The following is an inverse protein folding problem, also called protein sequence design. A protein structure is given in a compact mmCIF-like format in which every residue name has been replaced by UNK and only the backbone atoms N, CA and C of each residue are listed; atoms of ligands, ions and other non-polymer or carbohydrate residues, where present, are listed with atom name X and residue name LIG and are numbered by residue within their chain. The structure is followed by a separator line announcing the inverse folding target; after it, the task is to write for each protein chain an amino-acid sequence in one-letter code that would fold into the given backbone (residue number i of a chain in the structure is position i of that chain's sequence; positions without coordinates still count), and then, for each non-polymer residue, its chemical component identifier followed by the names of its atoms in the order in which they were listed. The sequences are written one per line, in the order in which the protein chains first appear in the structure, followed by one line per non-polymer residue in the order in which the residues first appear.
data_IF_796682058396
#
_entry.id   IF_796682058396
#
_cell.length_a   1.000
_cell.length_b   1.000
_cell.length_c   1.000
_cell.angle_alpha   90.00
_cell.angle_beta   90.00
_cell.angle_gamma   90.00
#
_symmetry.space_group_name_H-M   'P 1'
#
loop_
_entity.id
_entity.type
_entity.pdbx_description
1 polymer ?
#
# COMPACT_ATOMS: atom_id res chain seq x y z
N UNK A 1 24.69 -10.04 15.74
CA UNK A 1 24.35 -11.10 14.38
C UNK A 1 25.54 -10.30 13.70
N UNK A 2 26.55 -11.13 12.70
CA UNK A 2 27.14 -10.32 11.88
C UNK A 2 26.75 -10.02 10.57
N UNK A 3 27.38 -9.04 10.00
CA UNK A 3 26.30 -8.12 8.73
C UNK A 3 26.08 -9.39 7.67
N UNK A 4 27.10 -10.21 7.34
CA UNK A 4 26.81 -11.14 6.24
C UNK A 4 25.81 -12.08 6.59
N UNK A 5 25.64 -12.58 8.02
CA UNK A 5 24.25 -13.65 8.39
C UNK A 5 23.47 -13.11 8.33
N UNK A 6 22.87 -11.81 8.56
CA UNK A 6 22.01 -10.97 8.49
C UNK A 6 20.96 -10.63 7.56
N UNK A 7 22.50 -10.43 6.34
CA UNK A 7 21.88 -10.36 5.10
C UNK A 7 21.39 -11.16 4.40
N UNK A 8 22.28 -12.50 4.29
CA UNK A 8 21.82 -14.03 3.91
C UNK A 8 20.15 -14.70 4.30
N UNK A 9 20.27 -14.15 5.73
CA UNK A 9 18.32 -14.65 6.63
C UNK A 9 17.72 -13.82 6.24
N UNK A 10 18.34 -12.14 5.42
CA UNK A 10 17.03 -11.35 4.91
C UNK A 10 16.35 -11.88 4.07
N UNK A 11 17.53 -12.28 2.93
CA UNK A 11 17.21 -12.88 1.54
C UNK A 11 16.53 -14.15 1.48
N UNK A 12 16.77 -15.15 2.99
CA UNK A 12 15.45 -16.49 2.67
C UNK A 12 14.90 -16.43 2.91
N UNK A 13 14.31 -15.32 4.12
CA UNK A 13 13.16 -15.28 4.67
C UNK A 13 12.04 -14.62 3.78
N UNK A 14 12.74 -13.75 2.90
CA UNK A 14 12.23 -12.72 1.65
C UNK A 14 11.46 -13.89 0.49
N UNK A 15 12.44 -14.85 0.63
CA UNK A 15 12.27 -16.05 -0.85
C UNK A 15 11.14 -16.74 -0.19
N UNK A 16 11.33 -17.52 0.81
CA UNK A 16 10.31 -18.33 1.77
C UNK A 16 8.68 -17.48 2.00
N UNK A 17 8.97 -16.35 2.10
CA UNK A 17 7.62 -15.29 2.15
C UNK A 17 6.99 -15.44 1.15
N UNK A 18 7.75 -15.26 -0.17
CA UNK A 18 7.24 -14.74 -1.31
C UNK A 18 6.90 -16.23 -2.00
N UNK A 19 7.74 -17.51 -1.80
CA UNK A 19 6.99 -18.58 -2.25
C UNK A 19 5.96 -19.25 -1.42
N UNK A 20 5.57 -18.77 -0.16
CA UNK A 20 4.59 -19.11 0.65
C UNK A 20 3.20 -18.11 0.15
N UNK A 21 3.43 -17.43 -0.12
CA UNK A 21 1.98 -16.27 -0.55
C UNK A 21 1.32 -17.29 -1.78
N UNK A 22 2.04 -17.80 -2.74
CA UNK A 22 1.16 -18.11 -3.83
C UNK A 22 0.15 -19.76 -2.87
N UNK A 23 0.47 -20.27 -1.85
CA UNK A 23 -0.02 -21.14 -1.59
C UNK A 23 -1.35 -21.23 -0.37
N UNK A 24 -1.03 -19.76 0.15
CA UNK A 24 -2.19 -19.30 1.05
C UNK A 24 -3.60 -18.12 0.67
N UNK A 25 -3.80 -18.40 -0.70
CA UNK A 25 -5.04 -18.03 -1.62
C UNK A 25 -5.51 -15.93 -0.58
N UNK A 26 -6.35 -15.72 -0.15
CA UNK A 26 -6.25 -14.33 0.53
C UNK A 26 -5.65 -14.17 1.34
N UNK A 27 -5.15 -15.17 2.14
CA UNK A 27 -3.87 -15.12 3.06
C UNK A 27 -2.70 -14.55 2.67
N UNK A 28 -2.10 -15.01 1.70
CA UNK A 28 -1.49 -14.12 0.77
C UNK A 28 -1.22 -12.53 1.34
N UNK A 29 -2.42 -12.02 1.16
CA UNK A 29 -1.90 -10.50 1.36
C UNK A 29 -1.63 -10.47 2.61
N UNK A 30 -1.13 -10.86 3.64
CA UNK A 30 -0.55 -10.53 4.77
C UNK A 30 0.96 -11.01 4.81
N UNK A 31 1.10 -11.90 4.06
CA UNK A 31 2.69 -12.75 3.95
C UNK A 31 3.02 -11.87 3.09
N UNK A 32 2.66 -11.12 2.28
CA UNK A 32 2.93 -10.27 0.58
C UNK A 32 3.85 -8.71 1.33
N UNK A 33 2.93 -8.60 2.68
CA UNK A 33 3.27 -7.39 3.41
C UNK A 33 4.93 -7.53 4.05
N UNK A 34 4.40 -8.47 4.37
CA UNK A 34 5.73 -8.97 5.17
C UNK A 34 7.19 -9.13 3.75
N UNK A 35 7.11 -10.19 2.93
CA UNK A 35 7.80 -10.22 2.26
C UNK A 35 9.25 -8.82 1.73
N UNK A 36 8.85 -7.67 2.03
CA UNK A 36 10.37 -6.87 1.37
C UNK A 36 10.73 -6.26 2.73
N UNK A 37 9.58 -6.56 4.40
CA UNK A 37 10.32 -5.93 5.52
C UNK A 37 11.89 -6.74 5.39
N UNK A 38 12.09 -7.87 5.46
CA UNK A 38 13.53 -8.53 6.04
C UNK A 38 14.71 -7.98 5.03
N UNK A 39 14.45 -7.42 3.86
CA UNK A 39 15.64 -7.21 3.20
C UNK A 39 15.82 -5.48 2.79
N UNK A 40 14.33 -4.85 3.88
CA UNK A 40 14.48 -3.36 3.67
C UNK A 40 15.16 -2.87 5.45
N UNK A 41 15.07 -4.45 6.32
CA UNK A 41 15.54 -4.32 7.67
C UNK A 41 16.64 -4.03 7.74
N UNK A 42 17.77 -4.93 6.60
CA UNK A 42 19.31 -4.63 6.12
C UNK A 42 19.60 -4.11 6.14
N UNK A 43 18.81 -3.20 4.76
CA UNK A 43 19.01 -1.93 4.10
C UNK A 43 19.04 -0.80 5.23
N UNK A 44 18.31 -0.80 6.68
CA UNK A 44 18.26 0.31 7.22
C UNK A 44 19.46 -0.08 8.26
N UNK A 45 19.76 -1.07 8.94
CA UNK A 45 20.46 -1.33 9.77
C UNK A 45 22.47 -1.49 8.91
N UNK A 46 22.50 -2.01 8.22
CA UNK A 46 23.95 -2.22 7.46
C UNK A 46 24.03 -1.47 6.24
N UNK A 47 22.53 -0.64 5.52
CA UNK A 47 23.51 0.26 4.74
C UNK A 47 22.12 -0.48 3.52
N UNK A 48 22.11 0.22 2.29
CA UNK A 48 21.48 -0.28 0.91
C UNK A 48 22.22 -1.31 0.62
N UNK A 49 23.53 -1.52 0.28
CA UNK A 49 24.15 -2.41 -0.29
C UNK A 49 24.10 -3.72 0.11
N UNK A 50 23.70 -3.89 1.80
CA UNK A 50 23.39 -4.69 1.87
C UNK A 50 21.74 -5.68 2.08
N UNK A 51 21.55 -4.54 2.02
CA UNK A 51 19.57 -4.73 1.46
C UNK A 51 19.17 -5.35 0.27
N UNK A 52 20.12 -4.40 -0.61
CA UNK A 52 20.12 -5.26 -2.37
C UNK A 52 20.95 -6.36 -2.71
N UNK A 53 22.31 -6.70 -1.49
CA UNK A 53 22.26 -7.96 -1.71
C UNK A 53 21.59 -9.21 -1.08
N UNK A 54 20.54 -9.03 0.03
CA UNK A 54 19.77 -9.77 0.43
C UNK A 54 18.38 -9.75 -0.79
N UNK A 55 18.25 -8.67 -1.47
CA UNK A 55 17.34 -9.07 -2.45
C UNK A 55 18.14 -10.11 -3.80
N UNK A 56 18.82 -9.72 -4.45
CA UNK A 56 19.70 -10.33 -4.90
C UNK A 56 20.00 -11.95 -4.46
N UNK A 57 19.95 -12.40 -3.55
CA UNK A 57 19.72 -13.63 -2.70
C UNK A 57 18.59 -14.17 -2.42
N UNK A 58 17.67 -13.44 -2.85
CA UNK A 58 15.79 -13.79 -3.19
C UNK A 58 15.84 -13.95 -4.28
N UNK A 59 15.93 -12.99 -4.74
CA UNK A 59 15.62 -13.17 -6.36
C UNK A 59 16.39 -14.35 -7.16
N UNK A 60 17.87 -14.30 -6.97
CA UNK A 60 18.69 -15.52 -7.09
C UNK A 60 17.86 -16.74 -6.73
N UNK A 61 17.35 -17.43 -5.75
CA UNK A 61 16.78 -18.21 -5.34
C UNK A 61 15.61 -18.55 -6.45
N UNK A 62 14.84 -17.74 -6.58
CA UNK A 62 13.66 -17.75 -7.11
C UNK A 62 13.72 -17.73 -8.60
N UNK A 63 14.92 -17.21 -9.25
CA UNK A 63 15.15 -17.77 -10.61
C UNK A 63 16.10 -19.16 -10.79
N UNK A 64 16.31 -19.46 -9.67
CA UNK A 64 16.99 -21.10 -9.56
C UNK A 64 15.92 -22.07 -9.21
N UNK A 65 14.78 -22.14 -8.33
CA UNK A 65 13.57 -22.77 -7.69
C UNK A 65 12.49 -22.77 -8.94
N UNK A 66 11.81 -21.53 -9.12
CA UNK A 66 10.67 -21.12 -10.15
C UNK A 66 10.88 -20.33 -11.45
N UNK A 67 11.71 -19.94 -11.64
CA UNK A 67 12.18 -19.43 -13.22
C UNK A 67 12.21 -17.95 -12.98
N UNK A 68 12.08 -17.26 -14.16
CA UNK A 68 12.63 -16.25 -14.37
C UNK A 68 11.49 -14.96 -14.55
N UNK A 69 9.91 -15.83 -14.67
CA UNK A 69 9.19 -14.67 -14.44
C UNK A 69 8.94 -14.65 -13.12
N UNK A 70 8.96 -15.24 -12.05
CA UNK A 70 8.74 -14.85 -10.53
C UNK A 70 9.68 -14.25 -10.16
N UNK A 71 11.10 -14.70 -10.42
CA UNK A 71 12.40 -14.01 -9.83
C UNK A 71 12.12 -12.41 -10.66
N UNK A 72 11.58 -11.93 -11.67
CA UNK A 72 11.52 -10.34 -12.27
C UNK A 72 9.89 -9.75 -11.72
N UNK A 73 9.20 -10.96 -11.27
CA UNK A 73 8.01 -9.95 -10.90
C UNK A 73 8.19 -10.22 -8.85
N UNK A 74 9.15 -10.77 -8.41
CA UNK A 74 9.38 -10.25 -7.20
C UNK A 74 10.24 -9.03 -6.91
N UNK A 75 10.96 -8.71 -7.99
CA UNK A 75 12.41 -7.81 -7.61
C UNK A 75 11.56 -6.53 -8.02
N UNK A 76 10.61 -6.25 -9.16
CA UNK A 76 9.65 -5.14 -9.54
C UNK A 76 8.86 -5.16 -8.58
N UNK A 77 7.82 -6.17 -7.91
CA UNK A 77 6.76 -5.48 -6.80
C UNK A 77 7.30 -5.30 -5.39
N UNK A 78 8.56 -6.72 -5.25
CA UNK A 78 9.16 -6.61 -3.50
C UNK A 78 10.50 -5.56 -3.97
N UNK A 79 11.02 -6.33 -4.76
CA UNK A 79 12.89 -5.73 -4.80
C UNK A 79 12.82 -4.50 -4.55
N UNK A 80 12.66 -3.65 -5.60
CA UNK A 80 12.71 -2.49 -5.88
C UNK A 80 12.01 -1.63 -4.33
N UNK A 81 10.64 -1.74 -3.95
CA UNK A 81 10.62 -1.35 -2.98
C UNK A 81 11.31 -1.65 -1.06
N UNK A 82 11.66 -2.91 -1.19
CA UNK A 82 12.71 -3.22 -0.62
C UNK A 82 14.33 -2.65 0.00
N UNK A 83 14.57 -2.09 -1.59
CA UNK A 83 15.75 -1.11 -1.66
C UNK A 83 15.27 0.61 -1.36
N UNK A 84 14.53 0.68 -2.23
CA UNK A 84 14.24 2.24 -1.99
C UNK A 84 13.65 2.95 -0.83
N UNK A 85 13.24 1.97 -0.35
CA UNK A 85 12.60 2.76 0.88
C UNK A 85 13.51 2.82 2.13
N UNK A 86 14.39 1.75 2.47
CA UNK A 86 15.73 2.26 3.08
C UNK A 86 16.44 2.80 2.42
N UNK A 87 16.45 3.41 1.65
CA UNK A 87 17.66 4.69 0.62
C UNK A 87 17.45 5.72 1.00
N UNK A 88 15.47 6.09 0.89
CA UNK A 88 15.33 7.05 1.21
C UNK A 88 14.60 7.49 2.72
N UNK A 89 14.73 6.54 3.61
CA UNK A 89 14.47 6.75 5.10
C UNK A 89 15.91 6.87 5.51
N UNK A 90 17.21 6.71 5.03
CA UNK A 90 18.47 7.08 5.21
C UNK A 90 19.08 8.44 5.34
N UNK A 91 18.31 8.80 3.62
CA UNK A 91 18.71 10.25 3.15
C UNK A 91 18.00 11.55 2.79
N UNK A 92 16.35 10.78 3.26
CA UNK A 92 15.27 11.68 3.50
C UNK A 92 15.08 11.96 5.40
N UNK A 93 15.10 13.43 5.47
CA UNK A 93 14.86 14.05 6.74
C UNK A 93 13.34 13.61 7.34
N UNK A 94 12.24 13.03 6.94
CA UNK A 94 10.79 12.89 6.89
C UNK A 94 10.71 11.55 6.57
N UNK A 95 9.94 10.65 6.88
CA UNK A 95 9.52 9.40 6.83
C UNK A 95 8.53 8.96 5.52
N UNK A 96 7.58 10.53 5.41
CA UNK A 96 6.14 10.40 4.51
C UNK A 96 7.05 10.98 3.31
N UNK A 97 7.69 11.64 3.42
CA UNK A 97 8.51 12.34 1.80
C UNK A 97 8.89 10.94 0.97
N UNK A 98 9.88 10.06 2.37
CA UNK A 98 10.86 9.10 1.68
C UNK A 98 10.22 8.09 1.26
N UNK A 99 8.82 7.75 1.79
CA UNK A 99 7.61 6.94 1.30
C UNK A 99 6.73 7.40 -0.42
N UNK A 100 6.94 8.36 -0.07
CA UNK A 100 6.34 9.45 -1.50
C UNK A 100 7.25 8.99 -2.33
N UNK A 101 8.86 9.33 -2.19
CA UNK A 101 9.94 8.84 -3.39
C UNK A 101 9.80 7.66 -3.70
N UNK A 102 9.98 7.03 -2.78
CA UNK A 102 10.09 5.26 -2.69
C UNK A 102 8.86 4.53 -3.73
N UNK A 103 7.48 4.97 -3.50
CA UNK A 103 6.19 4.72 -4.11
C UNK A 103 6.56 5.17 -5.52
N UNK A 104 7.14 6.65 -5.96
CA UNK A 104 7.68 7.47 -7.14
C UNK A 104 8.73 6.03 -7.75
N UNK A 105 9.69 5.59 -7.44
CA UNK A 105 10.48 4.47 -7.60
C UNK A 105 10.23 3.14 -7.86
N UNK A 106 9.21 2.88 -7.16
CA UNK A 106 8.82 1.58 -7.20
C UNK A 106 7.62 1.48 -8.60
N UNK A 107 6.74 2.54 -8.88
CA UNK A 107 5.83 3.21 -9.97
C UNK A 107 6.57 3.16 -11.24
N UNK A 108 7.86 4.01 -11.19
CA UNK A 108 8.74 4.12 -12.02
C UNK A 108 9.18 2.50 -12.87
N UNK A 109 9.90 1.86 -11.71
CA UNK A 109 10.52 0.95 -11.97
C UNK A 109 9.42 -0.32 -13.03
N UNK A 110 8.69 -0.42 -11.88
CA UNK A 110 6.87 -1.08 -12.67
C UNK A 110 7.18 -1.01 -14.01
N UNK A 111 7.06 0.44 -14.40
CA UNK A 111 5.86 0.86 -15.51
C UNK A 111 7.44 0.88 -17.10
N UNK A 112 8.40 0.97 -16.62
CA UNK A 112 9.36 0.17 -17.07
C UNK A 112 10.16 -0.95 -17.06
N UNK A 113 9.88 -1.98 -16.18
CA UNK A 113 9.26 -3.42 -16.37
C UNK A 113 8.35 -3.45 -17.40
N UNK A 114 7.31 -3.11 -17.51
CA UNK A 114 6.26 -3.59 -18.08
C UNK A 114 6.50 -2.93 -19.48
N UNK A 115 7.18 -1.76 -20.10
CA UNK A 115 7.47 -1.44 -21.35
C UNK A 115 7.97 -2.64 -21.66
N UNK A 116 9.11 -2.64 -21.01
CA UNK A 116 10.72 -3.41 -21.52
C UNK A 116 10.06 -5.17 -21.79
N UNK A 117 9.04 -5.66 -20.73
CA UNK A 117 7.93 -7.01 -21.07
C UNK A 117 7.10 -6.99 -22.36
N UNK A 118 6.75 -5.44 -22.68
CA UNK A 118 6.09 -5.38 -23.91
C UNK A 118 6.62 -5.46 -25.40
N UNK A 119 8.24 -4.48 -25.23
CA UNK A 119 8.62 -5.09 -26.39
C UNK A 119 9.47 -6.46 -26.56
N UNK A 120 9.44 -7.03 -25.20
CA UNK A 120 9.94 -8.50 -25.61
C UNK A 120 8.87 -9.34 -26.39
N UNK A 121 7.68 -9.22 -25.93
CA UNK A 121 6.18 -9.98 -26.49
C UNK A 121 5.70 -9.48 -27.68
N UNK A 122 6.71 -8.17 -28.06
CA UNK A 122 6.11 -7.59 -29.70
C UNK A 122 4.73 -7.26 -29.34
N UNK A 123 4.03 -6.99 -28.18
CA UNK A 123 2.81 -6.71 -27.91
C UNK A 123 3.16 -4.91 -27.42
N UNK A 124 1.78 -4.24 -27.72
CA UNK A 124 1.51 -2.74 -27.13
C UNK A 124 1.06 -2.73 -25.84
N UNK A 125 2.08 -1.83 -24.78
CA UNK A 125 2.36 -1.44 -23.37
C UNK A 125 1.20 -1.83 -22.85
N UNK A 126 -0.65 -1.12 -23.55
CA UNK A 126 -1.79 -1.08 -22.80
C UNK A 126 -2.35 -2.10 -23.17
N UNK A 127 -2.14 -3.04 -24.57
CA UNK A 127 -2.61 -4.22 -24.45
C UNK A 127 -2.36 -5.34 -23.86
N UNK A 128 -1.11 -5.30 -23.21
CA UNK A 128 -0.13 -6.35 -22.07
C UNK A 128 -0.77 -5.92 -20.31
N UNK A 129 -1.27 -4.35 -20.33
CA UNK A 129 -1.67 -4.05 -19.38
C UNK A 129 -3.42 -4.76 -19.41
N UNK A 130 -4.06 -4.38 -20.33
CA UNK A 130 -5.31 -4.70 -20.55
C UNK A 130 -4.86 -6.68 -20.09
N UNK A 131 -5.05 -7.09 -20.66
CA UNK A 131 -4.80 -8.67 -20.46
C UNK A 131 -4.44 -8.96 -19.22
N UNK A 132 -3.26 -8.44 -18.25
CA UNK A 132 -2.88 -8.30 -16.91
C UNK A 132 -3.61 -7.85 -15.71
N UNK A 133 -4.81 -6.89 -16.39
CA UNK A 133 -6.45 -6.46 -15.83
C UNK A 133 -7.29 -7.25 -15.99
N UNK A 134 -7.19 -7.70 -16.80
CA UNK A 134 -8.50 -8.60 -17.09
C UNK A 134 -8.22 -10.30 -16.24
N UNK A 135 -7.47 -10.54 -16.58
CA UNK A 135 -6.72 -11.89 -15.72
C UNK A 135 -7.09 -11.71 -14.16
N UNK A 136 -6.72 -10.52 -13.44
CA UNK A 136 -6.70 -10.09 -12.47
C UNK A 136 -8.07 -10.23 -11.97
N UNK A 137 -9.01 -9.54 -12.94
CA UNK A 137 -10.34 -9.36 -12.32
C UNK A 137 -10.95 -11.05 -12.91
N UNK A 138 -10.53 -11.68 -13.35
CA UNK A 138 -11.18 -13.10 -13.95
C UNK A 138 -11.26 -13.78 -12.58
N UNK A 139 -10.08 -13.79 -12.06
CA UNK A 139 -9.39 -14.72 -10.78
C UNK A 139 -10.07 -14.16 -9.42
N UNK A 140 -10.30 -12.98 -9.42
CA UNK A 140 -10.95 -11.87 -8.68
C UNK A 140 -12.61 -12.43 -8.59
N UNK A 141 -13.18 -12.60 -9.74
CA UNK A 141 -14.59 -12.70 -9.91
C UNK A 141 -14.80 -13.69 -9.90
N UNK A 142 -13.18 -14.96 -9.84
CA UNK A 142 -13.86 -16.53 -9.96
C UNK A 142 -13.99 -16.70 -8.11
N UNK A 143 -13.32 -16.37 -7.56
CA UNK A 143 -13.04 -16.25 -6.01
C UNK A 143 -14.51 -15.68 -5.77
N UNK A 144 -14.70 -14.63 -6.00
CA UNK A 144 -16.13 -14.24 -5.22
C UNK A 144 -17.19 -14.94 -5.68
N UNK A 145 -17.32 -15.57 -6.95
CA UNK A 145 -18.13 -16.13 -7.20
C UNK A 145 -18.00 -17.82 -6.58
N UNK A 146 -16.74 -18.39 -6.13
CA UNK A 146 -16.72 -19.33 -5.35
C UNK A 146 -17.22 -19.68 -4.03
N UNK A 147 -16.62 -18.12 -3.45
CA UNK A 147 -17.48 -17.67 -1.78
C UNK A 147 -19.22 -17.29 -1.56
N UNK A 148 -19.56 -16.75 -2.81
CA UNK A 148 -21.31 -16.94 -2.80
C UNK A 148 -21.86 -18.04 -3.57
N UNK A 149 -21.34 -19.07 -3.80
CA UNK A 149 -21.89 -19.72 -4.37
C UNK A 149 -23.13 -20.69 -3.27
N UNK A 150 -22.18 -20.72 -2.14
CA UNK A 150 -22.92 -21.52 -1.38
C UNK A 150 -24.38 -20.16 -0.51
N UNK A 151 -24.18 -19.37 -0.90
CA UNK A 151 -25.00 -18.70 -0.32
C UNK A 151 -26.49 -17.99 -1.24
N UNK A 152 -26.13 -18.34 -2.69
CA UNK A 152 -27.34 -18.28 -2.94
C UNK A 152 -28.45 -19.26 -3.28
N UNK A 153 -29.57 -19.05 -2.36
CA UNK A 153 -30.61 -19.91 -1.78
C UNK A 153 -31.59 -19.70 -3.30
N UNK A 154 -31.86 -18.79 -4.00
CA UNK A 154 -32.57 -18.94 -5.00
C UNK A 154 -32.02 -18.38 -6.80
N UNK A 155 -32.60 -18.76 -8.09
CA UNK A 155 -31.92 -18.47 -9.28
C UNK A 155 -32.25 -17.13 -9.42
N UNK A 156 -33.15 -16.59 -8.59
CA UNK A 156 -33.21 -14.73 -8.76
C UNK A 156 -32.29 -14.63 -8.33
N UNK A 157 -31.88 -14.49 -7.33
CA UNK A 157 -30.30 -14.25 -6.20
C UNK A 157 -29.46 -14.21 -6.78
N UNK A 158 -29.19 -15.54 -7.78
CA UNK A 158 -27.82 -15.92 -8.24
C UNK A 158 -27.59 -14.84 -9.29
N UNK A 159 -28.76 -14.45 -10.00
CA UNK A 159 -28.99 -13.63 -11.29
C UNK A 159 -28.28 -11.94 -11.09
N UNK A 160 -29.11 -11.84 -9.45
CA UNK A 160 -28.43 -10.34 -9.26
C UNK A 160 -27.06 -10.61 -8.47
N UNK A 161 -26.76 -11.33 -8.18
CA UNK A 161 -25.23 -11.09 -7.54
C UNK A 161 -24.26 -11.58 -9.06
N UNK A 162 -24.83 -12.09 -9.89
CA UNK A 162 -24.06 -12.10 -11.41
C UNK A 162 -23.83 -10.75 -11.63
N UNK A 163 -24.50 -9.85 -11.45
CA UNK A 163 -24.76 -8.38 -12.14
C UNK A 163 -24.11 -7.62 -11.21
N UNK A 164 -23.45 -7.81 -10.09
CA UNK A 164 -23.59 -7.27 -9.04
C UNK A 164 -21.84 -7.31 -9.10
N UNK A 165 -21.48 -8.64 -9.35
CA UNK A 165 -20.14 -9.04 -9.80
C UNK A 165 -19.60 -8.20 -10.99
N UNK A 166 -20.13 -8.00 -12.09
CA UNK A 166 -19.88 -7.97 -13.33
C UNK A 166 -19.75 -6.59 -12.73
N UNK A 167 -20.55 -5.10 -12.38
CA UNK A 167 -20.32 -3.99 -12.11
C UNK A 167 -19.05 -3.60 -11.34
N UNK A 168 -18.82 -4.39 -9.93
CA UNK A 168 -17.91 -4.72 -9.46
C UNK A 168 -16.60 -4.34 -10.35
N UNK A 169 -16.63 -5.64 -10.73
CA UNK A 169 -15.21 -6.21 -11.79
C UNK A 169 -15.14 -5.12 -12.60
N UNK A 170 -16.02 -4.51 -13.70
CA UNK A 170 -15.62 -2.80 -14.18
C UNK A 170 -15.53 -1.39 -13.22
N UNK A 171 -15.49 -1.91 -12.17
CA UNK A 171 -15.58 -0.68 -11.31
C UNK A 171 -13.79 -0.78 -11.12
N UNK A 172 -13.66 -1.90 -10.52
CA UNK A 172 -12.47 -2.38 -10.59
C UNK A 172 -11.43 -2.22 -11.63
N UNK A 173 -11.82 -2.74 -12.78
CA UNK A 173 -10.67 -2.28 -13.73
C UNK A 173 -10.53 -0.94 -14.36
N UNK A 174 -11.41 0.06 -13.90
CA UNK A 174 -11.05 1.53 -13.99
C UNK A 174 -10.42 2.31 -12.93
N UNK A 175 -10.40 1.50 -11.52
CA UNK A 175 -9.54 1.94 -10.64
C UNK A 175 -8.43 1.09 -10.29
N UNK A 176 -8.43 0.17 -10.37
CA UNK A 176 -7.05 -0.62 -11.10
C UNK A 176 -5.51 -0.03 -10.46
N UNK A 177 -4.93 0.92 -11.58
CA UNK A 177 -4.22 1.84 -11.31
C UNK A 177 -3.99 2.43 -10.01
N UNK A 178 -5.01 3.24 -9.81
CA UNK A 178 -5.30 3.73 -8.26
C UNK A 178 -5.14 2.74 -7.31
N UNK A 179 -5.13 1.64 -7.62
CA UNK A 179 -5.37 0.62 -6.42
C UNK A 179 -3.50 0.15 -6.32
N UNK A 180 -3.26 0.07 -6.94
CA UNK A 180 -1.79 -0.61 -7.42
C UNK A 180 -1.32 0.86 -6.28
N UNK A 181 -1.06 2.09 -6.61
CA UNK A 181 -0.34 2.80 -6.08
C UNK A 181 -0.95 2.61 -4.71
N UNK A 182 -1.92 2.91 -4.44
CA UNK A 182 -2.90 2.82 -2.84
C UNK A 182 -1.86 1.44 -2.01
N UNK A 183 -2.39 0.42 -2.53
CA UNK A 183 -1.90 -0.83 -2.04
C UNK A 183 -0.31 -0.86 -1.75
N UNK A 184 0.25 -0.29 -2.62
CA UNK A 184 1.85 0.26 -2.59
C UNK A 184 2.41 0.60 -1.22
N UNK A 185 1.35 1.58 -1.42
CA UNK A 185 1.89 3.02 -0.78
C UNK A 185 1.41 2.31 1.11
N UNK A 186 0.29 1.83 0.92
CA UNK A 186 -0.11 1.42 2.09
C UNK A 186 0.80 -0.04 3.03
N UNK A 187 1.20 -0.63 2.20
CA UNK A 187 2.41 -1.66 2.35
C UNK A 187 3.77 -1.05 2.67
N UNK A 188 3.95 0.27 1.69
CA UNK A 188 5.34 1.03 2.54
C UNK A 188 5.44 1.50 3.73
N UNK A 189 3.54 2.27 4.11
CA UNK A 189 4.04 2.80 5.61
C UNK A 189 3.83 1.69 6.52
N UNK A 190 3.26 0.51 6.49
CA UNK A 190 3.15 -0.40 7.10
C UNK A 190 4.66 -0.96 7.50
N UNK A 191 5.61 -0.75 6.20
CA UNK A 191 6.96 -1.57 6.88
C UNK A 191 7.79 -0.84 7.35
N UNK A 192 7.12 1.04 7.15
CA UNK A 192 7.96 1.88 8.14
C UNK A 192 7.49 1.85 9.56
N UNK A 193 6.22 1.47 9.72
CA UNK A 193 5.69 1.57 11.00
C UNK A 193 5.98 0.06 11.89
N UNK A 194 6.34 -1.41 11.57
CA UNK A 194 7.14 -2.43 11.46
C UNK A 194 9.18 -1.90 11.64
N UNK A 195 9.86 -1.58 10.82
CA UNK A 195 10.76 -0.98 10.57
C UNK A 195 10.91 -0.23 12.62
N UNK A 196 9.76 0.88 12.69
CA UNK A 196 10.28 1.49 13.53
C UNK A 196 10.20 0.72 14.96
N UNK A 197 9.22 -0.17 15.01
CA UNK A 197 9.10 -0.67 15.93
C UNK A 197 10.30 -1.87 16.31
N UNK A 198 10.43 -2.75 15.34
CA UNK A 198 11.79 -3.04 15.34
C UNK A 198 12.92 -2.60 15.36
N UNK A 199 13.48 -1.28 15.53
CA UNK A 199 14.90 -0.67 15.22
C UNK A 199 15.54 -1.18 16.27
N UNK A 200 15.21 -1.31 17.38
CA UNK A 200 15.80 -1.60 19.25
C UNK A 200 17.32 -0.62 19.00
N UNK A 201 16.89 0.56 18.48
CA UNK A 201 17.80 1.70 18.92
C UNK A 201 18.84 0.69 17.51
N UNK A 202 19.19 0.47 16.72
CA UNK A 202 19.92 0.16 15.59
C UNK A 202 19.94 1.53 14.49
N UNK A 203 18.59 1.95 13.93
CA UNK A 203 18.66 3.05 13.80
C UNK A 203 17.35 3.93 14.33
N UNK A 204 17.44 5.25 13.70
CA UNK A 204 15.99 5.93 13.63
C UNK A 204 15.36 5.96 12.09
N UNK A 205 13.92 5.92 12.40
CA UNK A 205 13.15 6.46 11.75
C UNK A 205 13.37 7.88 11.33
N UNK A 206 13.47 8.50 10.26
CA UNK A 206 13.01 9.67 10.52
C UNK A 206 11.60 10.82 9.90
N UNK A 207 11.56 11.94 11.12
CA UNK A 207 10.19 12.45 10.58
C UNK A 207 9.74 12.72 12.12
N UNK A 208 8.48 13.39 11.74
CA UNK A 208 7.54 13.61 12.91
C UNK A 208 6.81 12.60 13.39
N UNK A 209 6.32 12.58 14.42
CA UNK A 209 5.79 11.24 15.13
C UNK A 209 3.95 10.99 14.55
N UNK A 210 3.74 9.93 14.47
CA UNK A 210 2.18 9.95 13.50
C UNK A 210 1.08 11.01 13.79
N UNK A 211 1.22 11.21 15.67
CA UNK A 211 0.07 12.42 16.07
C UNK A 211 0.22 13.54 15.39
N UNK A 212 1.98 13.68 14.61
CA UNK A 212 2.16 15.24 14.54
C UNK A 212 1.49 15.24 13.04
N UNK A 213 1.85 14.23 12.03
CA UNK A 213 2.06 14.18 10.41
C UNK A 213 1.01 14.55 10.27
N UNK A 214 1.44 15.80 9.05
CA UNK A 214 0.23 16.24 8.34
C UNK A 214 0.51 16.06 7.22
N UNK A 215 -0.61 15.90 6.39
CA UNK A 215 -0.50 15.67 4.38
C UNK A 215 -0.09 17.11 3.75
N UNK A 216 0.29 16.84 2.93
CA UNK A 216 0.58 18.33 2.11
C UNK A 216 -0.16 19.25 1.92
N UNK A 217 -0.51 20.24 1.99
CA UNK A 217 -1.82 21.51 1.78
C UNK A 217 -2.36 21.23 0.12
N UNK A 218 -1.30 21.23 -0.44
CA UNK A 218 -1.58 21.06 -1.92
C UNK A 218 -2.66 20.30 -2.56
N UNK A 219 -2.72 18.85 -1.85
CA UNK A 219 -3.19 17.53 -2.22
C UNK A 219 -4.80 17.96 -1.76
N UNK A 220 -5.32 18.72 -0.80
CA UNK A 220 -6.61 18.75 -1.16
C UNK A 220 -7.45 19.79 -2.00
N UNK A 221 -6.74 20.23 -2.84
CA UNK A 221 -7.22 20.70 -3.90
C UNK A 221 -7.41 19.81 -5.06
N UNK A 222 -6.25 18.65 -5.04
CA UNK A 222 -6.68 17.65 -5.54
C UNK A 222 -7.47 16.41 -5.58
N UNK A 223 -7.75 16.72 -3.94
CA UNK A 223 -8.95 15.76 -3.82
C UNK A 223 -10.50 16.56 -4.01
N UNK A 224 -10.46 18.06 -4.00
CA UNK A 224 -11.80 18.80 -4.69
C UNK A 224 -11.45 18.23 -5.94
N UNK A 225 -10.62 19.41 -6.59
CA UNK A 225 -10.89 18.88 -7.88
C UNK A 225 -11.44 17.66 -8.78
N UNK A 226 -10.74 16.26 -8.24
CA UNK A 226 -11.17 15.05 -8.60
C UNK A 226 -12.50 14.95 -8.44
N UNK A 227 -13.16 15.13 -6.44
CA UNK A 227 -14.26 15.07 -6.75
C UNK A 227 -15.55 15.90 -7.57
N UNK A 228 -15.27 16.85 -7.84
CA UNK A 228 -15.97 17.50 -9.13
C UNK A 228 -16.27 17.00 -10.26
N UNK A 229 -14.86 16.48 -10.72
CA UNK A 229 -14.47 16.00 -11.86
C UNK A 229 -15.07 14.27 -12.31
N UNK A 230 -15.46 13.70 -11.14
CA UNK A 230 -16.15 12.34 -11.26
C UNK A 230 -17.73 12.85 -11.71
N UNK A 231 -18.11 13.63 -10.43
CA UNK A 231 -19.60 14.35 -10.68
C UNK A 231 -20.06 14.53 -12.50
N UNK A 232 -18.89 15.53 -12.91
CA UNK A 232 -19.35 16.41 -13.80
C UNK A 232 -18.61 15.61 -15.15
N UNK A 233 -17.86 14.86 -15.09
CA UNK A 233 -17.18 14.60 -16.46
C UNK A 233 -18.08 13.06 -16.80
N UNK A 234 -17.27 12.38 -18.02
CA UNK A 234 -17.45 10.89 -18.37
C UNK A 234 -15.99 10.81 -19.19
N UNK A 235 -15.83 8.91 -19.27
CA UNK A 235 -14.89 8.78 -19.78
C UNK A 235 -13.47 8.65 -19.10
N UNK A 236 -12.61 8.68 -20.06
CA UNK A 236 -11.24 9.14 -19.48
C UNK A 236 -11.01 9.90 -18.29
N UNK A 237 -11.23 11.07 -18.29
CA UNK A 237 -11.04 12.36 -17.27
C UNK A 237 -12.24 12.07 -15.96
N UNK A 238 -12.91 11.02 -16.37
CA UNK A 238 -14.11 10.98 -15.24
C UNK A 238 -13.21 9.35 -14.02
N UNK A 239 -12.48 8.93 -15.06
CA UNK A 239 -11.41 7.59 -14.48
C UNK A 239 -10.20 7.84 -14.40
N UNK A 240 -9.37 9.04 -15.01
CA UNK A 240 -8.43 9.80 -13.91
C UNK A 240 -8.59 10.32 -12.21
N UNK A 241 -9.71 10.65 -12.67
CA UNK A 241 -10.47 11.46 -11.55
C UNK A 241 -10.34 10.42 -9.92
N UNK A 242 -11.68 9.55 -10.32
CA UNK A 242 -11.48 8.03 -9.69
C UNK A 242 -10.15 7.74 -8.92
N UNK A 243 -9.58 7.33 -10.09
CA UNK A 243 -7.95 6.70 -9.74
C UNK A 243 -6.87 7.87 -8.78
N UNK A 244 -7.43 9.06 -8.44
CA UNK A 244 -7.18 10.10 -7.82
C UNK A 244 -7.67 10.05 -6.33
N UNK A 245 -9.12 10.03 -6.66
CA UNK A 245 -10.14 9.74 -4.90
C UNK A 245 -9.41 8.50 -4.22
N UNK A 246 -9.37 7.59 -4.97
CA UNK A 246 -8.90 6.47 -4.62
C UNK A 246 -7.50 6.11 -3.85
N UNK A 247 -6.58 7.05 -4.29
CA UNK A 247 -5.57 7.19 -3.58
C UNK A 247 -5.19 8.34 -2.80
N UNK A 248 -6.16 9.82 -2.61
CA UNK A 248 -6.00 10.28 -2.01
C UNK A 248 -6.79 10.68 -0.77
N UNK A 249 -8.20 10.14 -0.77
CA UNK A 249 -9.49 9.78 0.07
C UNK A 249 -8.28 9.33 1.39
N UNK A 250 -7.71 7.75 1.54
CA UNK A 250 -6.97 7.36 2.46
C UNK A 250 -5.56 7.76 2.92
N UNK A 251 -5.12 8.77 1.87
CA UNK A 251 -4.43 10.04 2.41
C UNK A 251 -5.22 10.78 4.05
N UNK A 252 -6.18 11.11 3.31
CA UNK A 252 -6.89 12.24 4.68
C UNK A 252 -7.48 10.92 5.29
N UNK A 253 -7.96 9.77 5.32
CA UNK A 253 -8.05 8.80 6.36
C UNK A 253 -6.89 8.89 7.30
N UNK A 254 -5.58 8.83 7.07
CA UNK A 254 -4.72 8.41 7.70
C UNK A 254 -3.96 10.19 8.48
N UNK A 255 -4.49 10.89 7.81
CA UNK A 255 -4.40 12.87 8.35
C UNK A 255 -5.75 12.65 9.49
N UNK A 256 -6.66 11.90 9.23
CA UNK A 256 -7.38 11.43 10.14
C UNK A 256 -7.31 11.05 11.59
N UNK A 257 -6.70 9.62 11.36
CA UNK A 257 -6.23 8.98 12.34
C UNK A 257 -5.35 9.36 13.34
N UNK A 258 -4.05 10.30 12.64
CA UNK A 258 -3.31 10.87 13.06
C UNK A 258 -3.50 12.14 13.93
N UNK A 259 -4.92 12.86 13.65
CA UNK A 259 -5.86 13.39 14.65
C UNK A 259 -6.29 12.89 15.72
N UNK A 260 -6.55 11.97 15.73
CA UNK A 260 -7.52 11.25 16.81
C UNK A 260 -5.98 9.93 17.48
N UNK A 261 -5.17 9.96 17.10
CA UNK A 261 -3.90 9.57 18.11
C UNK A 261 -3.04 11.05 18.79
N UNK A 262 -3.73 12.17 18.46
CA UNK A 262 -2.79 13.23 18.99
C UNK A 262 -4.04 13.31 20.56
N UNK A 263 -5.18 13.10 20.06
CA UNK A 263 -6.49 12.97 20.79
C UNK A 263 -6.12 12.01 22.37
N UNK A 264 -6.06 10.57 21.65
CA UNK A 264 -5.36 9.31 22.62
C UNK A 264 -4.56 9.72 23.59
N UNK A 265 -3.27 10.08 22.80
CA UNK A 265 -1.91 10.57 23.38
C UNK A 265 -2.46 11.64 25.03
N UNK A 266 -3.38 12.45 24.40
CA UNK A 266 -3.46 13.98 24.94
C UNK A 266 -4.20 13.46 26.37
N UNK A 267 -5.49 12.45 26.24
CA UNK A 267 -6.17 11.68 27.54
C UNK A 267 -5.65 10.29 28.21
N UNK A 268 -4.09 10.10 27.66
CA UNK A 268 -3.55 9.22 28.26
C UNK A 268 -3.98 7.87 28.05
N UNK A 269 -4.50 7.63 27.23
CA UNK A 269 -5.56 6.34 26.88
C UNK A 269 -4.05 5.19 27.36
N UNK A 270 -4.66 4.02 27.78
CA UNK A 270 -3.37 2.88 27.23
C UNK A 270 -3.00 2.11 25.89
N UNK A 271 -2.07 1.66 26.09
CA UNK A 271 -2.68 1.20 24.21
C UNK A 271 -3.34 0.28 23.66
N UNK A 272 -4.01 -0.46 25.11
CA UNK A 272 -5.05 -1.43 24.51
C UNK A 272 -6.18 -0.54 24.20
N UNK A 273 -6.54 0.32 25.12
CA UNK A 273 -7.75 1.39 24.09
C UNK A 273 -7.08 2.08 23.16
N UNK A 274 -6.30 2.67 23.15
CA UNK A 274 -5.88 2.96 21.61
C UNK A 274 -6.27 1.86 20.55
N UNK A 275 -5.37 0.54 20.48
CA UNK A 275 -5.80 -0.13 19.56
C UNK A 275 -7.42 -0.61 19.27
N UNK A 276 -7.76 -0.16 20.46
CA UNK A 276 -9.36 -1.05 20.03
C UNK A 276 -10.01 0.18 19.55
N UNK A 277 -9.87 1.77 19.88
CA UNK A 277 -9.97 2.79 18.96
C UNK A 277 -10.29 3.09 17.66
N UNK A 278 -8.79 2.27 17.14
CA UNK A 278 -8.20 2.43 15.87
C UNK A 278 -9.13 0.94 14.86
N UNK A 279 -9.28 -0.05 15.91
CA UNK A 279 -10.45 -1.11 15.15
C UNK A 279 -11.74 -0.61 15.13
N UNK A 280 -12.39 0.28 15.86
CA UNK A 280 -13.40 0.66 15.95
C UNK A 280 -13.35 1.70 14.63
N UNK A 281 -12.76 2.81 14.65
CA UNK A 281 -12.39 3.76 13.71
C UNK A 281 -12.13 3.58 12.11
N UNK A 282 -11.55 2.06 12.25
CA UNK A 282 -11.41 1.47 10.55
C UNK A 282 -12.77 0.72 10.65
N UNK A 283 -13.37 -0.03 11.38
CA UNK A 283 -14.00 -1.19 10.77
C UNK A 283 -15.55 -0.90 11.05
N UNK A 284 -15.79 -0.19 11.62
CA UNK A 284 -17.45 0.36 11.78
C UNK A 284 -17.92 1.50 11.04
N UNK A 285 -18.33 1.41 10.11
CA UNK A 285 -19.33 1.89 8.90
C UNK A 285 -20.78 3.01 10.30
N UNK A 286 -20.67 4.60 9.98
CA UNK A 286 -19.60 5.25 8.66
C UNK A 286 -18.66 5.79 9.11
N UNK A 287 -17.94 5.68 10.12
CA UNK A 287 -16.45 6.67 10.64
C UNK A 287 -15.49 6.34 10.44
N UNK A 288 -15.44 5.70 9.19
CA UNK A 288 -14.09 5.95 8.43
C UNK A 288 -14.04 7.37 7.63
N UNK A 289 -15.59 7.65 7.33
CA UNK A 289 -16.21 8.53 6.19
C UNK A 289 -15.78 9.60 7.13
N UNK A 290 -16.37 10.10 8.30
CA UNK A 290 -16.34 10.93 9.73
C UNK A 290 -14.50 11.28 9.97
N UNK A 291 -13.70 9.90 9.98
CA UNK A 291 -12.62 10.57 10.05
C UNK A 291 -11.79 11.13 8.63
N UNK A 292 -12.09 10.71 7.64
CA UNK A 292 -11.42 11.13 6.22
C UNK A 292 -11.83 12.77 6.20
N UNK A 293 -13.11 12.96 7.07
CA UNK A 293 -13.71 14.24 7.06
C UNK A 293 -12.89 15.35 7.85
N UNK A 294 -12.61 14.78 9.20
CA UNK A 294 -11.62 15.47 10.14
C UNK A 294 -10.60 15.61 9.21
N UNK A 295 -10.08 14.64 8.75
CA UNK A 295 -8.24 14.46 8.30
C UNK A 295 -8.67 16.05 7.13
N UNK A 296 -9.66 15.76 6.67
CA UNK A 296 -9.57 17.05 5.54
C UNK A 296 -9.94 18.19 5.98
N UNK A 297 -10.87 18.64 7.03
CA UNK A 297 -11.04 19.90 7.49
C UNK A 297 -9.70 20.43 8.82
N UNK A 298 -8.59 19.44 9.19
CA UNK A 298 -7.81 19.60 10.08
C UNK A 298 -6.58 20.49 9.35
N UNK A 299 -6.98 21.00 7.83
CA UNK A 299 -6.16 21.68 7.14
C UNK A 299 -6.64 23.33 7.68
N UNK A 300 -7.58 23.40 7.77
CA UNK A 300 -8.31 24.56 8.07
C UNK A 300 -8.48 24.63 9.42
N UNK A 301 -9.17 24.17 10.38
CA UNK A 301 -9.27 23.65 11.90
C UNK A 301 -8.05 23.98 13.13
N UNK A 302 -7.14 22.89 12.22
CA UNK A 302 -6.03 22.25 13.07
C UNK A 302 -6.53 21.92 14.41
N UNK A 303 -7.26 20.73 14.38
CA UNK A 303 -7.78 20.10 15.89
C UNK A 303 -6.93 19.94 16.70
N UNK A 304 -5.73 19.98 16.53
CA UNK A 304 -4.32 19.45 17.36
C UNK A 304 -3.72 20.34 18.37
N UNK A 305 -4.34 21.97 18.04
CA UNK A 305 -3.84 23.10 18.55
C UNK A 305 -4.84 22.99 19.99
N UNK A 306 -3.78 23.26 20.72
CA UNK A 306 -4.61 23.40 22.60
C UNK A 306 -5.23 24.47 22.52
N UNK A 307 -7.04 24.12 23.02
CA UNK A 307 -7.38 25.28 23.43
C UNK A 307 -7.00 26.33 24.58
N UNK A 308 -6.39 27.52 23.93
CA UNK A 308 -6.26 28.35 25.46
C UNK A 308 -7.37 28.49 26.06
N UNK A 309 -7.55 28.11 27.36
CA UNK A 309 -8.18 28.12 28.62
C UNK A 309 -8.07 29.51 28.43
N UNK A 310 -9.25 30.51 28.59
CA UNK A 310 -9.77 31.45 28.67
C UNK A 310 -9.90 31.47 30.36
N UNK A 311 -8.86 32.14 31.03
CA UNK A 311 -8.81 32.38 32.22
C UNK A 311 -9.76 33.84 32.40
#
# INVERSE_FOLDING_TARGET
MPRTLTTILGGLISFFLFGASGAFGPAAVAINLLVPLAPAYVGMRFGPGSGGSAVLIAGGLLLASAGPGDAVMYVLQFGVMAMALPWFLRNVRRWDRAVAYALVAVMTATLLGLFGYSVLQGKGPVVLVGEIVESEIAQTSAFMNSMFADSASTSTDAAELAVMVEQMAEFMSRVYPGMVVLVSGLVMLAIVGLLSAISQGHYRVPGPVFAEWKAPELLVWFLIGSGFLVVLTGGAVQTVAMNLLVILLPVYFLQGLAVIDCFFRRKALSPLLRVLGYIMVTLVNPLPVFVTGIGVFDLWIDFRKPRKQKD
#
